data_IF_815936251493
#
_entry.id   IF_815936251493
#
_cell.length_a   1.000
_cell.length_b   1.000
_cell.length_c   1.000
_cell.angle_alpha   90.00
_cell.angle_beta   90.00
_cell.angle_gamma   90.00
#
_symmetry.space_group_name_H-M   'P 1'
#
loop_
_entity.id
_entity.type
_entity.pdbx_description
1 polymer ?
#
# COMPACT_ATOMS: atom_id res chain seq x y z
N UNK A 1 -9.03 22.92 -10.29
CA UNK A 1 -7.77 22.05 -9.16
C UNK A 1 -7.60 20.67 -9.59
N UNK A 2 -6.56 20.36 -9.95
CA UNK A 2 -5.79 19.48 -10.02
C UNK A 2 -6.22 18.39 -9.17
N UNK A 3 -6.45 17.19 -9.16
CA UNK A 3 -6.67 16.13 -8.05
C UNK A 3 -5.65 16.33 -7.09
N UNK A 4 -5.78 15.84 -6.08
CA UNK A 4 -4.90 15.86 -4.84
C UNK A 4 -4.40 13.87 -5.27
N UNK A 5 -3.46 13.58 -5.07
CA UNK A 5 -3.31 11.97 -5.57
C UNK A 5 -2.27 11.60 -4.54
N UNK A 6 -2.15 10.20 -4.03
CA UNK A 6 -0.95 9.81 -3.26
C UNK A 6 -1.40 8.09 -3.45
N UNK A 7 -0.13 7.29 -3.40
CA UNK A 7 -0.01 5.92 -2.93
C UNK A 7 0.38 5.25 -1.87
N UNK A 8 -0.65 4.65 -1.37
CA UNK A 8 -0.29 3.60 -0.61
C UNK A 8 -0.50 2.11 -0.72
N UNK A 9 0.95 1.88 -0.12
CA UNK A 9 1.68 0.06 -1.08
C UNK A 9 1.00 -0.66 0.03
N UNK A 10 0.13 -1.48 -0.83
CA UNK A 10 -0.35 -3.07 -0.26
C UNK A 10 0.50 -4.60 -1.09
N UNK A 11 0.39 -5.31 -0.16
CA UNK A 11 1.39 -7.08 -0.84
C UNK A 11 0.77 -7.11 -2.08
N UNK A 12 -0.74 -6.63 -2.47
CA UNK A 12 -1.12 -7.04 -3.54
C UNK A 12 -0.94 -6.11 -4.77
N UNK A 13 -0.31 -5.02 -4.83
CA UNK A 13 -0.04 -4.01 -5.30
C UNK A 13 -0.91 -2.99 -4.45
N UNK A 14 -0.34 -1.85 -4.71
CA UNK A 14 -0.80 -0.62 -3.70
C UNK A 14 -2.02 0.07 -4.46
N UNK A 15 -2.67 0.89 -3.93
CA UNK A 15 -3.53 1.76 -4.30
C UNK A 15 -3.52 3.31 -4.55
N UNK A 16 -3.85 3.55 -5.55
CA UNK A 16 -4.08 4.99 -5.39
C UNK A 16 -5.14 5.69 -5.46
N UNK A 17 -5.29 6.44 -4.52
CA UNK A 17 -6.66 7.43 -3.95
C UNK A 17 -6.15 8.82 -4.68
N UNK A 18 -7.24 9.39 -4.94
CA UNK A 18 -7.39 10.66 -6.08
C UNK A 18 -8.47 11.29 -5.05
N UNK A 19 -8.63 12.54 -4.92
CA UNK A 19 -9.19 13.53 -4.44
C UNK A 19 -9.38 14.49 -4.69
N UNK A 20 -11.08 14.07 -5.79
CA UNK A 20 -11.17 15.24 -6.81
C UNK A 20 -12.30 16.64 -6.18
N UNK A 21 -12.90 17.75 -6.96
CA UNK A 21 -13.89 17.80 -6.51
C UNK A 21 -14.65 18.63 -7.70
N UNK A 22 -15.95 18.37 -7.49
CA UNK A 22 -17.08 18.93 -8.61
C UNK A 22 -18.07 19.63 -7.80
N UNK A 23 -17.96 21.09 -7.95
CA UNK A 23 -19.03 21.97 -7.31
C UNK A 23 -19.22 21.66 -5.52
N UNK A 24 -19.84 21.63 -5.11
CA UNK A 24 -19.49 21.36 -3.72
C UNK A 24 -19.71 20.51 -2.71
N UNK A 25 -18.89 18.90 -3.77
CA UNK A 25 -18.54 17.98 -3.52
C UNK A 25 -17.18 17.57 -4.09
N UNK A 26 -16.69 16.88 -2.45
CA UNK A 26 -15.58 16.37 -2.11
C UNK A 26 -15.85 14.67 -2.66
N UNK A 27 -14.83 14.03 -3.59
CA UNK A 27 -14.94 12.76 -4.15
C UNK A 27 -13.61 12.42 -4.38
N UNK A 28 -13.97 11.19 -3.12
CA UNK A 28 -12.01 10.35 -3.38
C UNK A 28 -12.64 9.06 -3.55
N UNK A 29 -11.50 8.84 -4.73
CA UNK A 29 -11.53 7.43 -5.54
C UNK A 29 -10.62 6.86 -5.35
N UNK A 30 -10.55 5.55 -5.11
CA UNK A 30 -9.54 4.35 -5.04
C UNK A 30 -9.36 3.48 -6.15
N UNK A 31 -8.34 3.45 -6.78
CA UNK A 31 -7.70 3.30 -7.99
C UNK A 31 -9.20 3.30 -9.14
N UNK A 32 -9.66 4.43 -9.31
CA UNK A 32 -10.70 5.23 -10.03
C UNK A 32 -12.05 4.87 -9.95
N UNK A 33 -12.45 3.72 -8.66
CA UNK A 33 -13.24 3.64 -8.25
C UNK A 33 -13.91 4.47 -6.85
N UNK A 34 -14.89 4.87 -7.08
CA UNK A 34 -15.40 6.34 -6.20
C UNK A 34 -15.91 5.53 -4.73
N UNK A 35 -14.94 5.68 -3.58
CA UNK A 35 -15.01 5.25 -2.52
C UNK A 35 -16.24 6.40 -1.30
N UNK A 36 -15.86 7.61 -1.71
CA UNK A 36 -17.12 8.08 -1.03
C UNK A 36 -17.09 9.42 -2.01
N UNK A 37 -18.67 9.89 -2.04
CA UNK A 37 -19.29 11.09 -2.36
C UNK A 37 -19.62 12.00 -1.37
N UNK A 38 -18.87 13.30 -1.09
CA UNK A 38 -19.30 14.16 0.38
C UNK A 38 -20.09 15.58 -0.06
N UNK A 39 -20.87 15.80 0.23
CA UNK A 39 -21.49 17.80 -0.04
C UNK A 39 -20.98 18.19 1.12
N UNK A 40 -19.93 19.27 0.83
CA UNK A 40 -19.25 20.16 1.56
C UNK A 40 -19.90 21.34 2.22
N UNK A 41 -21.27 21.63 1.69
CA UNK A 41 -21.81 22.94 1.56
C UNK A 41 -20.78 24.06 1.24
N UNK A 42 -21.08 24.97 2.77
CA UNK A 42 -20.36 25.90 3.09
C UNK A 42 -18.64 25.87 3.90
N UNK A 43 -18.82 25.08 4.87
CA UNK A 43 -17.57 24.25 5.38
C UNK A 43 -16.70 23.38 4.33
N UNK A 44 -16.21 24.70 3.37
CA UNK A 44 -14.94 24.56 2.69
C UNK A 44 -13.88 23.20 2.88
N UNK A 45 -14.35 22.24 2.61
CA UNK A 45 -13.68 20.92 2.06
C UNK A 45 -12.45 20.24 3.55
N UNK A 46 -12.75 21.29 4.86
CA UNK A 46 -12.04 21.00 5.95
C UNK A 46 -12.73 19.66 6.70
N UNK A 47 -12.06 19.31 7.44
CA UNK A 47 -12.17 17.51 8.18
C UNK A 47 -11.72 16.60 8.10
N UNK A 48 -12.12 15.77 8.33
CA UNK A 48 -11.37 14.68 8.48
C UNK A 48 -13.06 13.66 7.12
N UNK A 49 -11.70 12.63 6.44
CA UNK A 49 -12.73 10.99 5.55
C UNK A 49 -12.11 10.20 6.06
N UNK A 50 -12.88 8.99 6.85
CA UNK A 50 -12.57 8.20 7.33
C UNK A 50 -13.43 7.07 6.03
N UNK A 51 -12.73 6.21 5.44
CA UNK A 51 -12.80 4.89 5.07
C UNK A 51 -11.68 3.93 4.45
N UNK A 52 -12.30 2.48 4.67
CA UNK A 52 -11.62 1.50 4.09
C UNK A 52 -12.19 0.50 3.23
N UNK A 53 -10.49 0.26 2.69
CA UNK A 53 -10.19 -0.56 1.49
C UNK A 53 -9.05 -1.61 1.40
N UNK A 54 -9.42 -3.20 1.02
CA UNK A 54 -8.50 -4.52 1.36
C UNK A 54 -8.17 -4.20 2.58
N UNK A 55 -9.00 -3.98 3.85
CA UNK A 55 -8.46 -4.31 5.34
C UNK A 55 -7.57 -2.91 5.36
N UNK A 56 -7.03 -2.25 5.07
CA UNK A 56 -6.63 -1.00 5.29
C UNK A 56 -7.46 0.12 5.89
N UNK A 57 -7.26 0.96 6.82
CA UNK A 57 -8.02 1.85 7.05
C UNK A 57 -7.70 3.56 7.19
N UNK A 58 -8.31 4.00 5.92
CA UNK A 58 -7.71 5.27 5.32
C UNK A 58 -8.30 6.41 6.30
N UNK A 59 -7.68 7.22 6.91
CA UNK A 59 -7.65 8.83 7.42
C UNK A 59 -7.45 9.96 6.40
N UNK A 60 -8.10 10.93 5.50
CA UNK A 60 -7.66 11.95 5.13
C UNK A 60 -8.01 13.03 5.89
N UNK A 61 -7.27 13.96 6.69
CA UNK A 61 -7.29 15.24 7.68
C UNK A 61 -6.52 16.32 6.39
N UNK A 62 -7.94 17.10 6.44
CA UNK A 62 -7.90 18.20 5.88
C UNK A 62 -8.48 19.12 6.37
N UNK A 63 -7.45 20.51 6.26
CA UNK A 63 -7.26 21.44 6.98
C UNK A 63 -7.17 22.88 6.15
N UNK A 64 -8.35 23.76 6.49
CA UNK A 64 -8.31 24.75 5.45
C UNK A 64 -7.27 26.20 6.07
N UNK A 65 -6.45 26.45 5.44
CA UNK A 65 -5.67 28.23 5.46
C UNK A 65 -6.43 28.91 5.05
N UNK A 66 -6.00 30.07 5.73
CA UNK A 66 -6.14 30.96 5.55
C UNK A 66 -5.80 32.35 4.41
N UNK A 67 -4.74 31.51 4.32
CA UNK A 67 -3.37 32.14 2.98
C UNK A 67 -2.90 31.13 1.88
N UNK A 68 -3.25 29.99 1.79
CA UNK A 68 -2.74 28.73 0.70
C UNK A 68 -3.81 27.87 0.86
N UNK A 69 -4.84 28.05 1.09
CA UNK A 69 -5.95 26.76 0.97
C UNK A 69 -5.93 25.57 1.56
N UNK A 70 -5.69 24.75 0.73
CA UNK A 70 -6.23 23.18 1.62
C UNK A 70 -5.14 22.89 1.52
N UNK A 71 -4.33 21.93 3.35
CA UNK A 71 -3.87 20.86 3.20
C UNK A 71 -4.34 20.20 3.74
N UNK A 72 -3.45 18.77 3.01
CA UNK A 72 -4.18 17.05 3.73
C UNK A 72 -2.77 16.88 4.54
N UNK A 73 -3.24 15.53 5.39
CA UNK A 73 -2.64 14.74 6.04
C UNK A 73 -3.02 13.61 5.85
N UNK A 74 -2.50 12.53 5.12
CA UNK A 74 -2.88 11.14 4.74
C UNK A 74 -2.60 10.29 5.87
N UNK A 75 -3.49 9.29 6.09
CA UNK A 75 -3.20 8.39 7.47
C UNK A 75 -3.51 6.96 6.63
N UNK A 76 -2.91 5.95 6.85
CA UNK A 76 -3.32 4.49 6.61
C UNK A 76 -2.35 3.59 7.82
N UNK A 77 -4.00 2.94 8.59
CA UNK A 77 -4.02 2.07 9.47
C UNK A 77 -3.10 2.80 10.85
N UNK A 78 -4.01 4.08 11.21
CA UNK A 78 -3.67 5.06 11.97
C UNK A 78 -2.50 5.33 11.79
N UNK A 79 -1.27 5.09 11.40
CA UNK A 79 0.06 5.97 10.93
C UNK A 79 -0.17 6.62 9.89
N UNK A 80 0.60 7.72 9.72
CA UNK A 80 1.00 8.71 9.04
C UNK A 80 1.45 8.44 7.73
N UNK A 81 0.98 8.30 6.46
CA UNK A 81 1.26 7.91 5.28
C UNK A 81 2.68 7.63 4.80
N UNK A 82 3.74 8.56 5.55
CA UNK A 82 5.27 8.16 5.16
C UNK A 82 5.93 7.26 6.23
N UNK A 83 4.92 6.94 7.19
CA UNK A 83 5.77 6.17 8.46
C UNK A 83 4.92 4.82 7.94
N UNK A 84 3.92 4.68 7.23
CA UNK A 84 2.90 3.41 6.78
C UNK A 84 4.02 2.98 5.69
N UNK A 85 4.29 3.73 4.26
CA UNK A 85 5.00 3.34 3.44
C UNK A 85 6.47 2.95 4.06
N UNK A 86 7.10 3.86 5.08
CA UNK A 86 8.51 2.81 5.65
C UNK A 86 8.01 1.94 6.25
N UNK A 87 7.29 1.37 6.91
CA UNK A 87 6.84 0.06 7.78
C UNK A 87 7.05 -1.02 6.99
N UNK A 88 5.73 -0.51 5.74
CA UNK A 88 5.61 -1.33 4.71
C UNK A 88 7.05 -1.98 4.07
N UNK A 89 7.40 -1.43 3.56
CA UNK A 89 8.90 -1.97 3.18
C UNK A 89 9.62 -2.87 3.75
N UNK A 90 9.75 -3.10 5.25
CA UNK A 90 10.01 -3.57 6.47
C UNK A 90 9.66 -5.03 6.17
N UNK A 91 8.41 -5.29 6.44
CA UNK A 91 6.82 -6.00 6.46
C UNK A 91 6.90 -6.89 5.35
N UNK A 92 7.04 -6.21 3.94
CA UNK A 92 7.10 -6.58 2.57
C UNK A 92 7.73 -6.07 1.91
N UNK A 93 8.75 -6.88 1.86
CA UNK A 93 10.69 -6.59 0.76
C UNK A 93 9.59 -6.87 -0.78
N UNK A 94 9.74 -5.69 -1.63
CA UNK A 94 9.39 -6.04 -3.22
C UNK A 94 10.97 -5.71 -3.93
N UNK A 95 10.60 -6.52 -4.97
CA UNK A 95 11.13 -6.60 -6.05
C UNK A 95 10.90 -6.00 -7.39
N UNK A 96 11.59 -5.82 -8.26
CA UNK A 96 11.07 -5.62 -9.61
C UNK A 96 11.93 -6.07 -10.67
N UNK A 97 11.46 -7.42 -11.46
CA UNK A 97 12.09 -7.68 -12.70
C UNK A 97 11.96 -7.07 -13.77
N UNK A 98 12.63 -5.90 -14.24
CA UNK A 98 12.79 -4.96 -14.64
C UNK A 98 12.41 -5.43 -16.27
N UNK A 99 12.73 -6.74 -16.83
CA UNK A 99 12.91 -6.86 -18.23
C UNK A 99 11.37 -7.40 -18.42
N UNK A 100 10.67 -7.87 -17.69
CA UNK A 100 9.23 -7.99 -17.93
C UNK A 100 8.19 -7.65 -16.75
N UNK A 101 8.50 -6.33 -16.30
CA UNK A 101 7.73 -5.63 -15.47
C UNK A 101 7.38 -6.43 -14.47
N UNK A 102 7.86 -7.77 -13.89
CA UNK A 102 7.01 -8.14 -13.31
C UNK A 102 7.67 -8.32 -10.90
N UNK A 103 6.77 -7.37 -10.84
CA UNK A 103 6.56 -6.74 -9.32
C UNK A 103 6.56 -8.75 -8.54
N UNK A 104 7.43 -8.87 -7.21
CA UNK A 104 7.67 -9.78 -6.54
C UNK A 104 7.19 -9.47 -4.65
N UNK A 105 6.50 -9.52 -4.24
CA UNK A 105 6.39 -9.23 -3.24
C UNK A 105 6.11 -9.84 -1.93
N UNK A 106 7.37 -10.22 -0.60
CA UNK A 106 7.14 -11.29 0.14
C UNK A 106 7.09 -10.45 1.38
N UNK A 107 5.47 -11.08 2.04
CA UNK A 107 5.29 -10.99 2.89
C UNK A 107 5.89 -11.99 4.14
N UNK A 108 6.25 -10.97 4.50
CA UNK A 108 7.08 -11.51 6.15
C UNK A 108 6.16 -12.44 7.23
N UNK A 109 5.16 -11.46 7.04
CA UNK A 109 3.97 -11.99 8.45
C UNK A 109 3.62 -13.10 8.03
N UNK A 110 3.45 -13.56 6.64
CA UNK A 110 2.28 -14.65 6.58
C UNK A 110 3.50 -15.75 5.37
N UNK A 111 4.44 -15.27 5.49
CA UNK A 111 5.68 -16.02 5.04
C UNK A 111 5.46 -16.52 3.70
N UNK A 112 4.43 -15.42 2.90
CA UNK A 112 3.49 -15.80 1.84
C UNK A 112 4.59 -15.10 0.54
N UNK A 113 4.74 -14.82 -0.42
CA UNK A 113 5.15 -14.53 -1.93
C UNK A 113 3.51 -14.47 -2.63
N UNK A 114 3.59 -12.91 -3.12
CA UNK A 114 2.40 -12.59 -4.21
C UNK A 114 3.70 -11.92 -5.98
N UNK A 115 2.97 -12.24 -6.85
CA UNK A 115 3.51 -11.99 -8.28
C UNK A 115 2.53 -11.57 -8.89
N UNK A 116 2.93 -9.99 -9.07
CA UNK A 116 2.23 -8.71 -10.00
C UNK A 116 0.71 -8.88 -8.82
N UNK A 117 0.99 -9.00 -7.65
CA UNK A 117 -0.36 -8.71 -6.75
C UNK A 117 -0.83 -9.95 -6.56
N UNK A 118 -1.18 -11.07 -6.91
CA UNK A 118 -1.13 -12.26 -6.97
C UNK A 118 -0.72 -13.06 -5.99
N UNK A 119 -1.44 -13.76 -4.84
CA UNK A 119 -0.82 -14.65 -4.04
C UNK A 119 -0.24 -15.98 -4.48
N UNK A 120 0.89 -16.17 -4.39
CA UNK A 120 1.52 -17.53 -5.18
C UNK A 120 1.54 -18.60 -4.53
N UNK A 121 0.18 -19.73 -4.91
CA UNK A 121 -0.27 -20.79 -3.55
C UNK A 121 0.17 -21.84 -3.62
N UNK A 122 0.70 -22.42 -4.96
CA UNK A 122 1.22 -23.76 -5.12
C UNK A 122 2.73 -23.95 -5.64
N UNK A 123 3.46 -23.35 -6.13
CA UNK A 123 4.36 -23.81 -6.34
C UNK A 123 5.58 -22.53 -5.74
N UNK A 124 5.63 -22.82 -4.57
CA UNK A 124 6.15 -22.31 -3.43
C UNK A 124 7.16 -23.28 -2.73
N UNK A 125 8.12 -23.73 -3.26
CA UNK A 125 9.48 -24.33 -1.96
C UNK A 125 9.91 -24.07 -1.05
N UNK A 126 9.91 -24.90 0.11
CA UNK A 126 10.81 -23.72 1.52
C UNK A 126 11.13 -25.25 2.28
N UNK A 127 12.47 -24.28 2.00
CA UNK A 127 13.87 -25.24 2.91
C UNK A 127 14.10 -24.41 4.15
N UNK A 128 13.45 -25.12 4.94
CA UNK A 128 14.16 -25.07 6.69
C UNK A 128 15.27 -25.38 6.76
N UNK A 129 16.76 -24.43 7.37
CA UNK A 129 17.73 -25.09 7.82
C UNK A 129 18.16 -24.29 9.32
N UNK A 130 18.81 -24.89 9.88
CA UNK A 130 19.31 -23.81 10.92
C UNK A 130 19.94 -22.27 11.34
N UNK A 131 20.07 -22.04 10.20
CA UNK A 131 20.72 -20.76 9.30
C UNK A 131 19.62 -19.83 9.37
N UNK A 132 18.81 -20.52 8.78
CA UNK A 132 16.87 -19.90 8.23
C UNK A 132 16.00 -20.12 7.78
N UNK A 133 15.90 -19.97 6.22
CA UNK A 133 14.69 -20.07 5.29
C UNK A 133 15.04 -19.98 3.52
N UNK A 134 15.46 -20.98 3.07
CA UNK A 134 15.37 -20.79 1.43
C UNK A 134 14.22 -20.61 0.86
N UNK A 135 13.22 -19.33 0.15
CA UNK A 135 12.24 -20.03 -0.59
C UNK A 135 12.51 -20.12 -2.04
N UNK A 136 11.86 -20.94 -2.69
CA UNK A 136 12.60 -20.94 -4.44
C UNK A 136 10.80 -20.87 -4.42
N UNK A 137 10.79 -20.08 -5.83
CA UNK A 137 9.41 -19.88 -6.73
C UNK A 137 9.15 -19.95 -7.83
N UNK A 138 8.50 -19.98 -9.11
CA UNK A 138 8.60 -19.69 -10.19
C UNK A 138 8.11 -18.63 -10.34
N UNK A 139 8.86 -17.53 -11.58
CA UNK A 139 8.79 -16.10 -11.74
C UNK A 139 9.63 -15.96 -12.70
N UNK A 140 8.87 -14.89 -14.09
CA UNK A 140 9.03 -14.58 -15.07
C UNK A 140 9.87 -15.71 -16.24
N UNK A 141 9.38 -16.75 -15.87
CA UNK A 141 9.84 -17.88 -17.00
C UNK A 141 11.44 -18.81 -16.28
N UNK A 142 11.73 -17.92 -14.86
CA UNK A 142 12.63 -19.02 -14.30
C UNK A 142 12.12 -19.25 -13.03
N UNK A 143 13.35 -19.08 -12.13
CA UNK A 143 13.06 -19.70 -10.68
C UNK A 143 13.57 -18.14 -10.46
N UNK A 144 12.97 -17.88 -8.67
CA UNK A 144 13.18 -17.18 -7.86
C UNK A 144 13.62 -17.65 -6.93
N UNK A 145 14.80 -16.81 -6.03
CA UNK A 145 15.26 -17.33 -4.76
C UNK A 145 15.30 -16.07 -3.38
N UNK A 146 14.71 -16.44 -2.51
CA UNK A 146 14.76 -15.25 -1.32
C UNK A 146 15.55 -16.41 0.24
N UNK A 147 16.10 -15.90 0.13
CA UNK A 147 16.69 -16.37 1.63
C UNK A 147 16.48 -15.28 2.86
N UNK A 148 15.61 -16.26 3.62
CA UNK A 148 15.66 -15.15 4.96
C UNK A 148 16.41 -15.81 6.30
N UNK A 149 17.50 -14.94 6.41
CA UNK A 149 18.30 -15.21 7.63
C UNK A 149 18.14 -14.86 9.03
N UNK A 150 18.23 -15.21 9.65
CA UNK A 150 17.70 -14.20 11.32
C UNK A 150 19.15 -13.95 11.32
N UNK A 151 19.60 -12.71 12.00
CA UNK A 151 20.07 -11.89 12.21
C UNK A 151 20.16 -10.94 13.91
N UNK A 152 20.47 -12.43 14.75
CA UNK A 152 20.10 -11.91 16.51
C UNK A 152 20.54 -13.34 17.15
N UNK A 153 20.51 -13.16 18.24
CA UNK A 153 19.36 -14.67 18.86
C UNK A 153 18.58 -15.82 18.83
N UNK A 154 18.30 -16.27 18.24
CA UNK A 154 17.40 -17.20 18.09
C UNK A 154 16.19 -16.87 19.14
N UNK A 155 15.32 -16.51 19.04
CA UNK A 155 14.17 -16.45 20.10
C UNK A 155 12.80 -17.77 19.77
#
# INVERSE_FOLDING_TARGET
MSPWTFYAPFKSGGMTVNIEHEGPFKIIKVDGEVILKKNCGEDKFAGEDLFKKNKLNFRIVTTGTQKYGYFLKYHVNDMPLADYVKNHHVHYPTWEIVETHTRVCFDKNENEIYIDGCRLENDVKREFTDEGCTITFPVAGGEGEIKVQGSGDPK
#
